data_IF_614041630667
#
_entry.id   IF_614041630667
#
_cell.length_a   1.000
_cell.length_b   1.000
_cell.length_c   1.000
_cell.angle_alpha   90.00
_cell.angle_beta   90.00
_cell.angle_gamma   90.00
#
_symmetry.space_group_name_H-M   'P 1'
#
loop_
_entity.id
_entity.type
_entity.pdbx_description
1 polymer ?
#
# COMPACT_ATOMS: atom_id res chain seq x y z
N UNK A 1 18.53 -2.27 -22.62
CA UNK A 1 18.58 -1.07 -22.00
C UNK A 1 19.57 -0.68 -21.34
N UNK A 2 20.08 0.74 -21.56
CA UNK A 2 21.58 1.15 -21.22
C UNK A 2 21.45 1.62 -19.40
N UNK A 3 22.58 1.17 -18.73
CA UNK A 3 22.45 1.96 -17.37
C UNK A 3 21.40 3.04 -16.85
N UNK A 4 21.92 4.08 -17.91
CA UNK A 4 20.84 5.08 -17.19
C UNK A 4 19.98 5.01 -17.09
N UNK A 5 18.99 4.46 -18.38
CA UNK A 5 17.81 4.57 -19.03
C UNK A 5 17.15 3.35 -17.48
N UNK A 6 18.01 2.40 -17.13
CA UNK A 6 17.47 1.08 -16.05
C UNK A 6 17.38 1.84 -14.72
N UNK A 7 18.57 2.79 -14.45
CA UNK A 7 18.49 3.69 -13.40
C UNK A 7 16.73 4.18 -13.26
N UNK A 8 16.86 5.10 -14.77
CA UNK A 8 15.93 5.77 -14.44
C UNK A 8 14.65 5.65 -14.62
N UNK A 9 14.22 4.13 -14.78
CA UNK A 9 12.85 3.47 -14.73
C UNK A 9 12.87 2.81 -13.40
N UNK A 10 14.19 2.50 -12.54
CA UNK A 10 13.13 1.79 -11.23
C UNK A 10 13.36 3.55 -10.31
N UNK A 11 13.95 4.29 -10.68
CA UNK A 11 13.83 5.21 -10.28
C UNK A 11 12.29 6.59 -9.71
N UNK A 12 12.36 6.30 -11.04
CA UNK A 12 10.73 6.71 -11.41
C UNK A 12 9.90 5.97 -11.18
N UNK A 13 9.76 4.92 -11.48
CA UNK A 13 8.73 3.69 -11.02
C UNK A 13 8.70 3.48 -10.06
N UNK A 14 9.70 3.79 -8.95
CA UNK A 14 9.23 3.72 -7.46
C UNK A 14 8.99 5.02 -6.92
N UNK A 15 9.54 6.15 -7.14
CA UNK A 15 8.99 7.67 -7.32
C UNK A 15 7.84 7.76 -7.29
N UNK A 16 6.99 7.27 -8.63
CA UNK A 16 5.76 7.05 -8.59
C UNK A 16 4.75 6.01 -7.95
N UNK A 17 5.31 5.10 -7.55
CA UNK A 17 4.62 4.31 -6.74
C UNK A 17 4.32 4.86 -5.53
N UNK A 18 5.53 5.42 -4.80
CA UNK A 18 5.20 5.88 -3.67
C UNK A 18 4.25 7.21 -3.23
N UNK A 19 4.56 8.24 -4.29
CA UNK A 19 3.48 9.02 -4.43
C UNK A 19 2.17 8.83 -5.00
N UNK A 20 1.84 7.23 -5.61
CA UNK A 20 0.55 6.99 -6.17
C UNK A 20 -0.14 6.67 -4.37
N UNK A 21 0.81 5.86 -3.69
CA UNK A 21 0.15 5.35 -2.66
C UNK A 21 -0.27 6.67 -1.67
N UNK A 22 0.85 7.81 -1.50
CA UNK A 22 0.67 8.83 -0.55
C UNK A 22 -1.30 9.21 -1.38
N UNK A 23 -1.14 9.56 -2.84
CA UNK A 23 -2.51 9.96 -3.07
C UNK A 23 -3.83 9.63 -3.01
N UNK A 24 -3.60 8.07 -2.94
CA UNK A 24 -4.47 7.08 -2.94
C UNK A 24 -4.44 6.82 -1.25
N UNK A 25 -3.91 7.46 -0.28
CA UNK A 25 -4.22 7.22 0.64
C UNK A 25 -4.23 8.21 1.35
N UNK A 26 -4.25 9.88 1.20
CA UNK A 26 -4.77 11.14 1.14
C UNK A 26 -6.19 11.32 0.81
N UNK A 27 -6.24 10.76 -0.45
CA UNK A 27 -7.73 10.87 -0.87
C UNK A 27 -8.93 9.70 -0.15
N UNK A 28 -8.67 8.89 -0.15
CA UNK A 28 -9.04 7.89 0.89
C UNK A 28 -9.70 8.54 2.38
N UNK A 29 -8.47 8.54 2.91
CA UNK A 29 -8.94 9.74 4.37
C UNK A 29 -9.73 10.48 4.32
N UNK A 30 -9.33 11.69 3.26
CA UNK A 30 -10.23 12.78 3.02
C UNK A 30 -11.24 13.02 2.82
N UNK A 31 -11.76 11.28 2.15
CA UNK A 31 -13.03 11.01 1.20
C UNK A 31 -14.00 10.36 2.75
N UNK A 32 -13.32 9.45 3.34
CA UNK A 32 -13.83 9.05 4.46
C UNK A 32 -14.25 10.17 6.00
N UNK A 33 -13.37 11.07 6.32
CA UNK A 33 -13.54 12.45 6.88
C UNK A 33 -14.13 11.76 8.53
N UNK A 34 -15.09 12.28 9.02
CA UNK A 34 -15.34 11.68 10.48
C UNK A 34 -15.61 10.27 10.58
N UNK A 35 -16.09 9.42 9.59
CA UNK A 35 -16.96 8.18 9.72
C UNK A 35 -15.92 7.12 10.12
N UNK A 36 -14.05 7.34 10.07
CA UNK A 36 -12.59 6.94 10.27
C UNK A 36 -13.15 6.92 11.79
N UNK A 37 -13.32 7.94 12.11
CA UNK A 37 -13.58 8.27 13.86
C UNK A 37 -14.64 7.13 14.41
N UNK A 38 -15.47 7.25 13.97
CA UNK A 38 -17.30 6.26 14.32
C UNK A 38 -16.69 5.42 14.43
N UNK A 39 -16.11 4.42 12.83
CA UNK A 39 -15.53 3.19 13.10
C UNK A 39 -14.36 2.66 14.48
N UNK A 40 -13.58 3.73 14.70
CA UNK A 40 -12.68 3.11 15.60
C UNK A 40 -13.80 3.14 16.95
N UNK A 41 -14.63 4.25 17.33
CA UNK A 41 -15.11 4.56 18.81
C UNK A 41 -16.40 3.40 19.05
N UNK A 42 -17.43 3.30 17.87
CA UNK A 42 -18.18 1.93 18.02
C UNK A 42 -18.61 0.89 18.10
N UNK A 43 -16.93 -0.13 16.91
CA UNK A 43 -16.97 -1.00 16.57
C UNK A 43 -16.15 -1.94 17.55
N UNK A 44 -15.42 -0.77 18.70
CA UNK A 44 -14.15 -1.51 19.52
C UNK A 44 -14.79 -2.44 21.14
N UNK A 45 -16.32 -2.31 20.87
CA UNK A 45 -16.62 -2.48 22.34
C UNK A 45 -16.49 -4.58 22.37
N UNK A 46 -15.92 -5.90 21.45
CA UNK A 46 -15.77 -6.86 21.24
C UNK A 46 -14.33 -7.05 20.84
N UNK A 47 -13.59 -7.98 21.03
CA UNK A 47 -11.97 -8.17 20.14
C UNK A 47 -12.05 -8.58 19.11
N UNK A 48 -12.84 -9.68 18.53
CA UNK A 48 -13.13 -9.68 16.89
C UNK A 48 -13.79 -8.52 16.16
N UNK A 49 -14.73 -7.29 16.78
CA UNK A 49 -14.87 -6.20 16.12
C UNK A 49 -14.01 -5.65 15.91
N UNK A 50 -12.89 -5.31 17.26
CA UNK A 50 -11.66 -4.58 16.72
C UNK A 50 -10.82 -4.92 16.07
N UNK A 51 -10.44 -6.23 15.79
CA UNK A 51 -10.04 -6.53 14.82
C UNK A 51 -10.60 -6.70 12.99
N UNK A 52 -11.51 -6.73 13.08
CA UNK A 52 -12.59 -5.90 11.94
C UNK A 52 -12.52 -4.74 11.64
N UNK A 53 -12.56 -3.95 12.76
CA UNK A 53 -12.40 -2.69 12.68
C UNK A 53 -11.04 -1.99 12.30
N UNK A 54 -9.86 -2.63 12.59
CA UNK A 54 -8.55 -2.20 12.32
C UNK A 54 -8.52 -2.72 11.34
N UNK A 55 -9.05 -4.09 10.69
CA UNK A 55 -8.73 -4.81 9.42
C UNK A 55 -9.15 -3.60 8.40
N UNK A 56 -10.32 -2.94 8.22
CA UNK A 56 -10.94 -2.14 7.56
C UNK A 56 -10.43 -0.12 7.50
N UNK A 57 -10.21 -0.45 8.48
CA UNK A 57 -9.26 1.25 8.47
C UNK A 57 -8.06 1.21 7.90
N UNK A 58 -7.14 0.26 7.98
CA UNK A 58 -5.95 -0.45 7.19
C UNK A 58 -6.24 -0.29 5.96
N UNK A 59 -7.18 -1.47 5.35
CA UNK A 59 -7.68 -1.61 4.15
C UNK A 59 -7.66 -0.45 3.21
N UNK A 60 -8.39 0.63 4.36
CA UNK A 60 -8.92 2.28 3.58
C UNK A 60 -7.59 3.06 3.53
N UNK A 61 -7.08 3.01 5.10
CA UNK A 61 -5.90 4.10 5.19
C UNK A 61 -4.99 3.65 4.82
N UNK A 62 -4.58 1.96 3.92
CA UNK A 62 -3.22 1.94 3.56
C UNK A 62 -2.22 2.02 4.72
N UNK A 63 -2.72 2.34 6.14
CA UNK A 63 -1.27 2.76 7.04
C UNK A 63 -1.62 1.92 8.31
N UNK A 64 -1.08 0.95 8.59
CA UNK A 64 -1.00 0.16 9.97
C UNK A 64 -0.49 1.04 11.00
N UNK A 65 0.73 1.50 10.75
CA UNK A 65 1.33 2.75 11.56
C UNK A 65 0.28 3.84 12.16
N UNK A 66 -0.30 4.08 10.94
CA UNK A 66 -1.43 5.34 11.35
C UNK A 66 -2.84 5.40 12.46
N UNK A 67 -3.29 3.87 12.18
CA UNK A 67 -3.99 3.23 12.32
C UNK A 67 -3.69 2.86 13.92
N UNK A 68 -2.43 2.11 14.27
CA UNK A 68 -1.28 1.51 15.40
C UNK A 68 -1.74 3.05 16.06
N UNK A 69 -0.98 4.08 15.80
CA UNK A 69 -0.91 5.25 16.95
C UNK A 69 -2.16 5.71 17.06
N UNK A 70 -3.11 5.83 16.42
CA UNK A 70 -4.26 6.24 16.48
C UNK A 70 -5.30 5.35 17.85
N UNK A 71 -5.16 4.17 17.28
CA UNK A 71 -5.47 3.60 18.72
C UNK A 71 -5.22 3.35 20.30
N UNK A 72 -3.50 3.55 19.87
CA UNK A 72 -2.69 3.70 21.51
C UNK A 72 -2.90 5.27 22.05
N UNK A 73 -3.08 6.56 20.97
CA UNK A 73 -3.61 7.44 21.00
C UNK A 73 -5.19 7.17 22.25
N UNK A 74 -6.37 6.76 21.87
CA UNK A 74 -7.70 6.75 22.07
C UNK A 74 -7.25 5.91 23.46
N UNK A 75 -6.67 4.72 23.07
CA UNK A 75 -6.34 3.94 25.00
C UNK A 75 -5.74 5.11 25.51
N UNK A 76 -4.67 6.01 25.67
CA UNK A 76 -4.45 6.48 26.13
C UNK A 76 -5.35 8.13 26.81
N UNK A 77 -5.87 8.30 26.19
CA UNK A 77 -6.98 8.76 26.34
C UNK A 77 -8.17 8.56 27.24
N UNK A 78 -8.15 7.10 27.45
CA UNK A 78 -9.11 6.53 28.13
C UNK A 78 -10.48 5.86 27.47
N UNK A 79 -10.59 6.46 25.57
CA UNK A 79 -11.65 6.14 25.47
C UNK A 79 -11.88 4.84 24.67
N UNK A 80 -10.65 4.07 24.68
CA UNK A 80 -10.32 2.35 24.16
C UNK A 80 -9.76 1.71 25.78
N UNK A 81 -10.00 0.59 25.78
CA UNK A 81 -9.54 -0.32 26.48
C UNK A 81 -8.04 -1.09 26.07
N UNK A 82 -7.23 -1.22 26.98
CA UNK A 82 -6.04 -1.61 26.35
C UNK A 82 -6.52 -2.90 25.74
N UNK A 83 -7.35 -3.86 26.00
CA UNK A 83 -7.80 -5.08 24.92
C UNK A 83 -8.63 -4.75 23.78
N UNK A 84 -9.17 -3.68 23.64
CA UNK A 84 -9.90 -2.71 22.75
C UNK A 84 -8.65 -2.17 21.13
N UNK A 85 -7.82 -1.83 21.56
CA UNK A 85 -6.54 -1.40 20.85
C UNK A 85 -5.71 -2.34 20.71
N UNK A 86 -5.19 -3.95 21.28
CA UNK A 86 -4.90 -4.81 20.99
C UNK A 86 -5.38 -5.17 19.76
N UNK A 87 -6.79 -5.42 19.77
CA UNK A 87 -7.38 -6.02 18.76
C UNK A 87 -7.81 -5.12 17.71
N UNK A 88 -7.62 -3.86 17.29
CA UNK A 88 -7.78 -2.77 16.29
C UNK A 88 -6.07 -3.11 15.72
N UNK A 89 -4.82 -2.99 16.58
CA UNK A 89 -3.28 -3.17 16.16
C UNK A 89 -3.30 -4.32 15.48
N UNK A 90 -4.07 -5.83 15.90
CA UNK A 90 -4.04 -7.03 15.02
C UNK A 90 -4.61 -7.11 13.92
N UNK A 91 -6.04 -6.37 13.95
CA UNK A 91 -6.52 -6.01 12.69
C UNK A 91 -5.82 -5.39 11.51
N UNK A 92 -5.01 -4.18 12.00
CA UNK A 92 -3.95 -3.29 11.81
C UNK A 92 -3.38 -4.23 10.28
N UNK A 93 -2.35 -4.94 11.43
CA UNK A 93 -1.50 -5.86 10.59
C UNK A 93 -2.12 -6.52 9.82
N UNK A 94 -3.41 -6.97 9.59
CA UNK A 94 -4.41 -8.08 8.79
C UNK A 94 -4.35 -7.29 7.72
N UNK A 95 -5.11 -6.20 8.01
CA UNK A 95 -5.41 -4.82 6.76
C UNK A 95 -4.44 -4.44 5.77
N UNK A 96 -2.82 -4.53 6.10
CA UNK A 96 -2.08 -4.41 5.61
C UNK A 96 -1.57 -5.57 4.37
N UNK A 97 -2.18 -6.84 4.95
CA UNK A 97 -1.93 -7.57 3.59
C UNK A 97 -3.20 -7.52 2.61
N UNK A 98 -4.25 -6.50 2.50
CA UNK A 98 -4.99 -6.12 1.60
C UNK A 98 -4.18 -5.91 0.43
N UNK A 99 -3.02 -4.73 0.50
CA UNK A 99 -2.03 -4.18 -0.44
C UNK A 99 -1.49 -5.26 -1.44
N UNK A 100 -0.98 -6.59 -0.45
CA UNK A 100 -0.36 -7.95 -1.36
C UNK A 100 -1.34 -8.48 -1.75
N UNK A 101 -2.32 -8.72 -1.36
CA UNK A 101 -3.49 -9.29 -2.78
C UNK A 101 -4.02 -8.17 -4.18
N UNK A 102 -3.87 -6.98 -3.76
CA UNK A 102 -4.27 -6.45 -4.29
C UNK A 102 -3.21 -6.33 -6.08
N UNK A 103 -1.77 -6.14 -5.07
CA UNK A 103 -0.56 -6.55 -6.08
C UNK A 103 -0.85 -7.87 -6.96
N UNK A 104 -0.88 -8.83 -5.92
CA UNK A 104 -0.77 -10.26 -6.85
C UNK A 104 -2.24 -10.05 -7.59
N UNK A 105 -3.54 -9.79 -7.25
CA UNK A 105 -4.18 -10.23 -8.07
C UNK A 105 -4.41 -9.06 -9.59
N UNK A 106 -4.06 -7.95 -9.20
CA UNK A 106 -4.01 -6.96 -10.55
C UNK A 106 -2.62 -7.44 -11.48
N UNK A 107 -1.82 -8.09 -10.76
CA UNK A 107 -0.07 -8.50 -11.19
C UNK A 107 -0.68 -9.64 -12.43
N UNK A 108 -1.16 -10.50 -12.13
CA UNK A 108 -1.48 -11.28 -12.75
C UNK A 108 -2.38 -12.09 -13.83
N UNK A 109 -3.67 -11.34 -13.77
CA UNK A 109 -4.78 -11.43 -14.36
C UNK A 109 -4.99 -10.37 -15.39
N UNK A 110 -4.55 -9.16 -14.94
CA UNK A 110 -5.21 -7.96 -15.84
C UNK A 110 -4.13 -7.24 -16.42
N UNK A 111 -4.64 -6.93 -17.71
CA UNK A 111 -3.52 -5.53 -18.35
C UNK A 111 -3.74 -4.33 -17.89
N UNK A 112 -3.19 -4.15 -16.80
CA UNK A 112 -2.67 -2.96 -15.93
C UNK A 112 -3.22 -1.52 -16.85
N UNK A 113 -2.90 -1.42 -18.17
CA UNK A 113 -2.49 -0.11 -18.48
C UNK A 113 -4.22 0.03 -18.69
N UNK A 114 -5.17 -1.15 -19.01
CA UNK A 114 -6.39 -0.59 -19.27
C UNK A 114 -7.22 -0.21 -18.29
N UNK A 115 -6.99 -0.55 -16.84
CA UNK A 115 -7.39 0.06 -15.84
C UNK A 115 -7.21 1.63 -15.38
N UNK A 116 -5.85 1.90 -15.69
CA UNK A 116 -4.68 2.68 -15.15
C UNK A 116 -5.31 4.08 -15.77
N UNK A 117 -5.47 4.12 -16.94
CA UNK A 117 -5.90 5.10 -17.61
C UNK A 117 -7.02 5.52 -17.41
N UNK A 118 -8.21 5.24 -17.49
CA UNK A 118 -9.43 5.36 -17.23
C UNK A 118 -9.89 5.56 -15.36
N UNK A 119 -9.10 5.10 -14.84
CA UNK A 119 -9.15 5.77 -13.62
C UNK A 119 -8.78 7.42 -13.26
N UNK A 120 -7.23 7.11 -13.63
CA UNK A 120 -6.88 8.34 -13.89
C UNK A 120 -7.31 9.68 -14.20
N UNK A 121 -8.25 9.31 -15.35
CA UNK A 121 -9.10 10.48 -16.11
C UNK A 121 -10.46 10.43 -15.81
N UNK A 122 -10.90 9.77 -14.96
CA UNK A 122 -12.01 10.08 -14.09
C UNK A 122 -12.19 10.56 -12.78
N UNK A 123 -10.79 10.21 -12.17
CA UNK A 123 -10.38 10.74 -10.60
C UNK A 123 -10.12 12.83 -11.20
N UNK A 124 -8.88 12.82 -11.95
CA UNK A 124 -9.01 13.90 -12.47
C UNK A 124 -10.47 14.77 -12.68
N UNK A 125 -11.11 14.25 -13.37
CA UNK A 125 -13.04 15.04 -13.29
C UNK A 125 -12.84 14.73 -12.81
N UNK A 126 -12.92 13.99 -11.63
CA UNK A 126 -14.19 14.22 -10.20
C UNK A 126 -13.29 15.53 -9.29
N UNK A 127 -12.25 15.63 -9.14
CA UNK A 127 -11.42 16.84 -8.58
C UNK A 127 -11.24 17.85 -9.25
N UNK A 128 -11.26 17.89 -10.25
CA UNK A 128 -11.52 19.90 -11.28
C UNK A 128 -12.98 19.87 -11.39
N UNK A 129 -14.11 18.69 -11.18
CA UNK A 129 -15.52 19.20 -11.11
C UNK A 129 -16.27 19.74 -9.92
N UNK A 130 -15.41 19.03 -8.96
CA UNK A 130 -15.40 19.45 -7.52
C UNK A 130 -17.20 19.47 -6.95
N UNK A 131 -17.47 18.44 -6.96
CA UNK A 131 -18.69 18.51 -7.17
C UNK A 131 -19.23 18.82 -6.10
N UNK A 132 -18.59 17.66 -4.60
CA UNK A 132 -18.23 17.92 -3.22
C UNK A 132 -16.84 17.41 -2.66
N UNK A 133 -16.55 18.24 -2.14
CA UNK A 133 -14.93 18.05 -1.14
C UNK A 133 -15.10 16.31 -1.17
N UNK A 134 -15.44 15.61 -0.58
CA UNK A 134 -15.82 14.02 -0.60
C UNK A 134 -15.48 13.53 -1.77
N UNK A 135 -16.28 13.83 -2.82
CA UNK A 135 -16.01 13.26 -4.50
C UNK A 135 -14.61 13.84 -4.65
N UNK A 136 -13.99 15.40 -4.66
CA UNK A 136 -12.97 15.43 -4.80
C UNK A 136 -11.67 14.90 -4.20
N UNK A 137 -11.93 14.54 -3.48
CA UNK A 137 -11.33 13.90 -2.62
C UNK A 137 -11.01 12.33 -2.75
N UNK A 138 -12.22 11.79 -3.12
CA UNK A 138 -12.30 10.21 -4.05
C UNK A 138 -11.43 10.28 -5.11
N UNK A 139 -11.44 11.68 -5.97
CA UNK A 139 -10.92 11.37 -7.40
C UNK A 139 -9.53 11.47 -7.13
N UNK A 140 -9.05 12.28 -6.28
CA UNK A 140 -7.66 11.90 -5.75
C UNK A 140 -7.43 10.71 -5.42
N UNK A 141 -8.28 9.78 -4.44
CA UNK A 141 -7.20 8.31 -4.38
C UNK A 141 -7.63 7.76 -5.86
N UNK A 142 -8.71 7.85 -6.67
CA UNK A 142 -8.89 7.10 -7.95
C UNK A 142 -7.40 7.45 -9.30
N UNK A 143 -7.29 9.19 -8.68
CA UNK A 143 -5.55 9.14 -9.50
C UNK A 143 -4.87 8.23 -9.16
N UNK A 144 -4.58 8.31 -7.77
CA UNK A 144 -3.61 7.31 -6.78
C UNK A 144 -3.66 6.21 -7.42
N UNK A 145 -4.46 5.47 -7.34
CA UNK A 145 -4.86 3.80 -7.62
C UNK A 145 -4.14 3.94 -9.35
N UNK A 146 -4.56 4.82 -10.39
CA UNK A 146 -4.43 4.49 -11.44
C UNK A 146 -2.50 4.57 -11.62
N UNK A 147 -2.05 5.55 -11.42
CA UNK A 147 -0.93 5.98 -10.88
C UNK A 147 0.14 4.64 -10.28
N UNK A 148 -0.39 4.43 -9.39
CA UNK A 148 -0.15 2.97 -8.50
C UNK A 148 0.17 1.93 -9.81
N UNK A 149 -0.66 1.59 -10.24
CA UNK A 149 -0.70 0.49 -11.34
C UNK A 149 0.58 0.87 -12.61
N UNK A 150 0.65 2.39 -12.88
CA UNK A 150 1.91 2.64 -13.81
C UNK A 150 2.96 2.39 -13.30
N UNK A 151 2.61 2.85 -11.92
CA UNK A 151 4.27 2.63 -11.17
C UNK A 151 4.74 0.97 -10.94
N UNK A 152 3.52 0.27 -10.92
CA UNK A 152 3.88 -1.09 -10.45
C UNK A 152 4.35 -1.73 -11.87
N UNK A 153 3.73 -1.14 -13.20
CA UNK A 153 4.35 -1.27 -14.80
C UNK A 153 5.71 -0.97 -14.92
N UNK A 154 6.16 0.15 -14.77
CA UNK A 154 7.48 0.59 -15.21
C UNK A 154 8.56 -0.17 -13.79
N UNK A 155 8.20 -0.39 -13.01
CA UNK A 155 8.77 -1.69 -11.99
C UNK A 155 9.28 -3.47 -12.52
N UNK A 156 8.17 -3.63 -12.86
CA UNK A 156 8.09 -4.67 -13.78
C UNK A 156 8.69 -4.86 -15.13
N UNK A 157 8.97 -3.73 -16.03
CA UNK A 157 9.91 -3.53 -17.10
C UNK A 157 11.52 -3.77 -16.62
N UNK A 158 11.92 -2.91 -15.26
CA UNK A 158 12.88 -2.88 -14.96
C UNK A 158 13.27 -3.66 -14.27
N UNK A 159 12.57 -4.49 -13.69
CA UNK A 159 12.85 -6.24 -13.11
C UNK A 159 12.83 -7.30 -14.26
N UNK A 160 12.20 -7.22 -15.15
CA UNK A 160 12.49 -7.96 -16.38
C UNK A 160 14.15 -7.42 -17.24
N UNK A 161 13.92 -6.13 -17.17
CA UNK A 161 15.60 -5.85 -17.87
C UNK A 161 17.07 -6.61 -16.81
N UNK A 162 16.74 -6.28 -15.50
CA UNK A 162 17.80 -6.82 -14.53
C UNK A 162 17.76 -8.14 -14.63
N UNK A 163 16.53 -9.07 -14.56
CA UNK A 163 16.89 -10.60 -14.47
C UNK A 163 17.16 -10.77 -16.08
N UNK A 164 17.38 -10.31 -17.68
CA UNK A 164 17.76 -10.87 -18.46
C UNK A 164 19.47 -10.16 -18.33
N UNK A 165 19.41 -9.52 -17.75
CA UNK A 165 21.01 -9.07 -17.78
C UNK A 165 21.67 -9.60 -16.83
N UNK A 166 21.22 -10.05 -15.55
CA UNK A 166 21.95 -10.82 -14.34
C UNK A 166 21.14 -12.50 -14.71
N UNK A 167 22.11 -12.68 -14.90
CA UNK A 167 20.87 -14.76 -14.31
C UNK A 167 21.08 -14.87 -12.75
N UNK A 168 20.11 -14.70 -12.49
CA UNK A 168 19.56 -14.56 -10.98
C UNK A 168 19.48 -15.69 -10.74
N UNK A 169 19.10 -16.88 -11.50
CA UNK A 169 19.07 -18.53 -11.03
C UNK A 169 20.50 -19.25 -10.42
N UNK A 170 21.39 -17.99 -10.59
CA UNK A 170 22.99 -18.44 -9.69
C UNK A 170 22.24 -18.12 -8.34
N UNK A 171 21.57 -17.56 -7.80
CA UNK A 171 21.57 -17.01 -6.43
C UNK A 171 21.00 -18.46 -6.20
N UNK A 172 21.75 -18.93 -5.54
CA UNK A 172 20.82 -20.21 -4.89
C UNK A 172 20.48 -20.21 -3.38
N UNK A 173 19.24 -19.88 -3.62
CA UNK A 173 18.34 -19.04 -2.11
C UNK A 173 18.49 -20.68 -1.10
N UNK A 174 19.20 -21.39 -1.03
CA UNK A 174 18.78 -22.78 -0.84
C UNK A 174 19.42 -22.74 0.81
N UNK A 175 18.81 -23.34 1.53
CA UNK A 175 18.75 -23.64 3.27
C UNK A 175 18.87 -22.11 3.91
N UNK A 176 19.60 -22.06 5.04
CA UNK A 176 19.44 -20.79 6.39
C UNK A 176 20.30 -19.96 5.20
N UNK A 177 21.01 -19.87 4.78
CA UNK A 177 21.75 -18.72 4.37
C UNK A 177 20.84 -17.70 2.91
N UNK A 178 20.41 -18.41 2.40
CA UNK A 178 19.19 -17.74 1.58
C UNK A 178 18.33 -17.42 2.64
N UNK A 179 17.79 -17.96 3.60
CA UNK A 179 16.77 -17.03 4.34
C UNK A 179 17.27 -15.83 4.78
N UNK A 180 18.31 -15.74 5.75
CA UNK A 180 19.08 -14.55 6.38
C UNK A 180 18.88 -13.69 5.02
N UNK A 181 19.72 -14.14 3.93
CA UNK A 181 19.69 -13.00 2.64
C UNK A 181 18.46 -12.68 2.31
N UNK A 182 17.30 -13.37 2.00
CA UNK A 182 15.99 -12.68 1.60
C UNK A 182 15.41 -11.62 3.17
N UNK A 183 15.70 -11.93 4.36
CA UNK A 183 15.37 -11.46 5.47
C UNK A 183 16.24 -9.94 5.65
N UNK A 184 17.53 -10.89 5.25
CA UNK A 184 17.92 -9.06 5.39
C UNK A 184 17.68 -8.23 4.14
N UNK A 185 17.78 -8.55 2.89
CA UNK A 185 17.11 -7.32 1.41
C UNK A 185 15.49 -6.89 2.09
N UNK A 186 14.96 -7.72 2.58
CA UNK A 186 13.38 -7.06 3.06
C UNK A 186 13.77 -6.28 4.14
N UNK A 187 14.35 -6.26 5.15
CA UNK A 187 14.55 -5.46 6.23
C UNK A 187 15.00 -4.37 6.08
N UNK A 188 16.00 -4.45 4.71
CA UNK A 188 16.72 -3.05 4.43
C UNK A 188 15.73 -2.14 3.43
N UNK A 189 15.17 -2.91 2.39
CA UNK A 189 14.10 -2.60 1.44
C UNK A 189 12.80 -1.69 2.63
N UNK A 190 12.34 -2.55 3.75
CA UNK A 190 11.18 -1.51 4.74
C UNK A 190 12.11 -0.20 5.02
N UNK A 191 13.21 -0.85 5.56
CA UNK A 191 13.75 0.56 6.45
C UNK A 191 13.96 1.92 5.58
N UNK A 192 14.37 1.54 4.12
CA UNK A 192 14.60 2.34 2.69
C UNK A 192 12.96 3.17 2.54
N UNK A 193 11.86 2.39 2.47
CA UNK A 193 10.56 2.90 2.48
C UNK A 193 9.82 3.37 3.29
N UNK A 194 10.51 2.96 4.25
CA UNK A 194 9.50 2.98 5.24
C UNK A 194 7.90 2.91 5.35
N UNK A 195 7.55 1.64 4.97
CA UNK A 195 6.27 1.30 4.35
C UNK A 195 6.73 -0.20 4.36
N UNK A 196 6.26 -1.20 4.80
CA UNK A 196 6.25 -2.70 4.99
C UNK A 196 4.84 -2.89 3.72
N UNK A 197 4.37 -2.16 3.68
CA UNK A 197 3.69 -2.33 2.01
C UNK A 197 3.85 -1.92 1.29
N UNK A 198 4.90 -1.35 0.66
CA UNK A 198 5.40 -0.34 -0.23
C UNK A 198 6.71 -1.84 -0.74
N UNK A 199 7.26 -2.29 0.25
CA UNK A 199 7.75 -3.70 0.27
C UNK A 199 7.81 -4.68 -0.18
N UNK A 200 6.28 -5.09 0.56
CA UNK A 200 5.74 -6.62 0.04
C UNK A 200 5.15 -6.46 -1.41
N UNK A 201 4.73 -5.03 -1.74
CA UNK A 201 4.07 -4.65 -3.13
C UNK A 201 5.52 -4.84 -4.21
N UNK A 202 6.55 -4.44 -3.69
CA UNK A 202 7.75 -4.53 -4.77
C UNK A 202 8.17 -5.55 -4.41
N UNK A 203 8.65 -6.85 -3.43
CA UNK A 203 8.57 -8.24 -3.74
C UNK A 203 8.17 -9.24 -4.39
N UNK A 204 6.47 -8.59 -4.49
CA UNK A 204 5.92 -9.39 -5.11
C UNK A 204 5.31 -9.23 -6.63
N UNK A 205 5.98 -7.91 -6.81
CA UNK A 205 6.10 -7.55 -8.19
C UNK A 205 7.70 -8.01 -8.92
N UNK A 206 8.54 -8.14 -8.06
CA UNK A 206 10.06 -8.43 -8.65
C UNK A 206 10.17 -10.22 -8.78
N UNK A 207 8.59 -10.78 -8.35
CA UNK A 207 8.65 -12.53 -8.35
C UNK A 207 8.05 -13.02 -9.06
#
# INVERSE_FOLDING_TARGET
>A
MDTFQLVGLVAGGLGLFILAIEMMTDGLKQAAGSGLKVLLSSWSSHPVKGILSGTMMTAVVQSSSAVTVAALGFANAGILSMRQAIGIIYGANIGTTVTGWLVALVGFKFSIQAFALPMIAMGVLLKLTKPSQRASAFGVALVGFGLFFVGIDFLKEAFSSIVEAFDLTRIKADGITGIFLFLLIGTVMTILTQSSSASIALIITAA
#
